data_IF_714390189788
#
_entry.id   IF_714390189788
#
_cell.length_a   1.000
_cell.length_b   1.000
_cell.length_c   1.000
_cell.angle_alpha   90.00
_cell.angle_beta   90.00
_cell.angle_gamma   90.00
#
_symmetry.space_group_name_H-M   'P 1'
#
loop_
_entity.id
_entity.type
_entity.pdbx_description
1 polymer ?
#
# COMPACT_ATOMS: atom_id res chain seq x y z
N UNK A 1 12.27 -13.74 15.30
CA UNK A 1 11.88 -12.47 14.41
C UNK A 1 12.95 -11.56 13.52
N UNK A 2 13.19 -11.71 12.53
CA UNK A 2 14.04 -10.49 12.14
C UNK A 2 13.21 -9.17 11.39
N UNK A 3 13.87 -7.84 11.66
CA UNK A 3 12.94 -6.87 11.24
C UNK A 3 12.52 -6.66 10.19
N UNK A 4 11.12 -6.32 9.35
CA UNK A 4 11.38 -5.81 7.81
C UNK A 4 11.19 -4.19 8.06
N UNK A 5 12.52 -3.44 7.90
CA UNK A 5 13.13 -3.69 6.61
C UNK A 5 14.38 -4.38 6.97
N UNK A 6 14.70 -5.29 6.17
CA UNK A 6 15.95 -6.00 6.75
C UNK A 6 17.17 -5.14 7.16
N UNK A 7 18.05 -5.00 8.01
CA UNK A 7 19.20 -4.90 8.50
C UNK A 7 20.88 -5.66 8.89
N UNK A 8 21.21 -5.12 9.36
CA UNK A 8 22.72 -5.31 10.00
C UNK A 8 22.02 -6.39 10.99
N UNK A 9 21.55 -6.61 11.46
CA UNK A 9 20.81 -8.05 12.27
C UNK A 9 20.33 -8.99 11.81
N UNK A 10 19.57 -8.90 10.43
CA UNK A 10 18.91 -10.11 9.74
C UNK A 10 20.53 -10.74 8.90
N UNK A 11 21.70 -9.80 8.65
CA UNK A 11 23.08 -10.57 8.43
C UNK A 11 22.86 -11.22 9.50
N UNK A 12 23.28 -11.04 10.84
CA UNK A 12 23.87 -11.72 11.90
C UNK A 12 23.04 -13.00 12.17
N UNK A 13 21.83 -13.01 11.85
CA UNK A 13 20.91 -14.08 12.40
C UNK A 13 21.26 -15.08 11.11
N UNK A 14 20.69 -14.52 9.81
CA UNK A 14 21.05 -15.67 8.18
C UNK A 14 21.88 -16.17 8.54
N UNK A 15 23.36 -15.72 8.65
CA UNK A 15 24.74 -15.61 8.09
C UNK A 15 25.55 -15.77 9.19
N UNK A 16 25.74 -16.31 10.67
CA UNK A 16 26.42 -16.17 11.32
C UNK A 16 27.33 -15.99 11.61
N UNK A 17 28.35 -17.51 10.80
CA UNK A 17 29.17 -17.15 10.88
C UNK A 17 30.36 -16.56 9.13
N UNK A 18 29.61 -15.68 8.77
CA UNK A 18 29.73 -14.93 7.89
C UNK A 18 29.79 -13.77 7.60
N UNK A 19 29.12 -13.13 8.92
CA UNK A 19 28.02 -12.00 8.90
C UNK A 19 29.11 -10.71 9.06
N UNK A 20 30.43 -10.53 9.33
CA UNK A 20 31.41 -9.42 9.58
C UNK A 20 31.78 -9.16 7.99
N UNK A 21 32.11 -10.20 7.55
CA UNK A 21 32.39 -10.41 6.01
C UNK A 21 31.56 -9.83 4.95
N UNK A 22 30.35 -10.43 5.59
CA UNK A 22 28.97 -9.34 4.51
C UNK A 22 28.62 -8.20 4.64
N UNK A 23 29.31 -8.08 6.05
CA UNK A 23 28.75 -6.33 6.36
C UNK A 23 29.64 -5.27 5.85
N UNK A 24 31.20 -6.05 5.71
CA UNK A 24 32.30 -5.23 5.37
C UNK A 24 32.13 -4.94 3.73
N UNK A 25 31.65 -6.22 3.37
CA UNK A 25 31.26 -6.06 1.80
C UNK A 25 30.39 -5.11 1.39
N UNK A 26 28.98 -5.02 2.12
CA UNK A 26 28.39 -4.24 1.94
C UNK A 26 28.84 -2.85 2.11
N UNK A 27 29.41 -2.52 2.86
CA UNK A 27 30.11 -1.02 3.34
C UNK A 27 30.94 -0.65 2.29
N UNK A 28 31.77 -1.62 1.59
CA UNK A 28 33.04 -1.76 0.53
C UNK A 28 31.69 -1.42 -0.78
N UNK A 29 31.31 -1.53 -1.29
CA UNK A 29 30.00 -1.35 -2.52
C UNK A 29 29.42 -0.31 -2.74
N UNK A 30 28.64 -0.21 -1.26
CA UNK A 30 27.90 0.94 -1.18
C UNK A 30 28.49 2.61 -0.31
N UNK A 31 29.81 1.92 0.26
CA UNK A 31 29.97 3.25 0.36
C UNK A 31 29.31 3.96 1.97
N UNK A 32 28.65 5.36 1.56
CA UNK A 32 28.25 6.22 2.22
C UNK A 32 26.68 5.74 2.47
N UNK A 33 25.97 5.02 1.26
CA UNK A 33 24.85 4.94 0.91
C UNK A 33 24.32 4.33 2.74
N UNK A 34 22.95 4.50 2.83
CA UNK A 34 22.30 4.06 4.42
C UNK A 34 21.49 2.80 3.88
N UNK A 35 21.14 2.54 2.43
CA UNK A 35 20.58 1.24 2.51
C UNK A 35 20.68 1.02 0.35
N UNK A 36 19.93 0.07 0.04
CA UNK A 36 20.00 -0.16 -1.23
C UNK A 36 18.40 -1.42 -1.10
N UNK A 37 17.89 -1.29 -2.31
CA UNK A 37 16.85 -2.12 -2.78
C UNK A 37 17.81 -3.74 -2.87
N UNK A 38 16.93 -4.56 -2.66
CA UNK A 38 17.38 -6.03 -2.97
C UNK A 38 17.49 -6.30 -4.59
N UNK A 39 16.95 -5.62 -5.52
CA UNK A 39 17.13 -5.71 -6.56
C UNK A 39 18.45 -5.10 -7.20
N UNK A 40 19.18 -3.87 -6.31
CA UNK A 40 20.60 -3.11 -7.18
C UNK A 40 21.58 -4.17 -6.15
N UNK A 41 21.32 -4.65 -4.90
CA UNK A 41 22.03 -5.44 -4.15
C UNK A 41 22.22 -7.15 -5.35
N UNK A 42 20.69 -7.43 -5.70
CA UNK A 42 21.32 -8.55 -6.59
C UNK A 42 22.25 -8.56 -7.81
N UNK A 43 22.00 -7.12 -8.39
CA UNK A 43 22.61 -6.82 -9.64
C UNK A 43 24.32 -6.45 -9.11
N UNK A 44 25.10 -6.40 -8.09
CA UNK A 44 26.13 -5.64 -7.63
C UNK A 44 27.25 -7.01 -8.30
N UNK A 45 28.38 -6.64 -8.99
CA UNK A 45 29.29 -7.58 -8.90
C UNK A 45 30.02 -8.40 -7.65
N UNK A 46 30.10 -8.04 -6.07
CA UNK A 46 30.25 -8.37 -5.02
C UNK A 46 29.41 -9.94 -4.32
N UNK A 47 30.22 -10.98 -4.85
CA UNK A 47 29.72 -12.13 -4.49
C UNK A 47 28.97 -12.39 -2.96
N UNK A 48 29.69 -11.84 -2.33
CA UNK A 48 28.84 -12.11 -0.56
C UNK A 48 27.53 -10.79 -0.31
N UNK A 49 27.83 -9.80 -1.21
CA UNK A 49 26.38 -9.23 -1.30
C UNK A 49 24.97 -9.74 -2.03
N UNK A 50 25.39 -10.38 -3.20
CA UNK A 50 24.38 -11.09 -4.08
C UNK A 50 24.31 -12.60 -3.25
N UNK A 51 25.24 -12.95 -2.21
CA UNK A 51 24.71 -14.14 -1.52
C UNK A 51 23.75 -13.66 -0.45
N UNK A 52 23.63 -12.53 0.40
CA UNK A 52 22.73 -12.04 1.17
C UNK A 52 21.18 -11.70 0.27
N UNK A 53 21.84 -10.94 -0.56
CA UNK A 53 20.43 -10.55 -1.48
C UNK A 53 19.66 -11.75 -1.87
N UNK A 54 20.11 -12.62 -2.57
CA UNK A 54 19.71 -13.89 -3.12
C UNK A 54 18.72 -14.50 -2.00
N UNK A 55 19.46 -14.61 -0.76
CA UNK A 55 18.83 -15.39 0.37
C UNK A 55 17.26 -14.49 0.89
N UNK A 56 17.41 -13.05 0.64
CA UNK A 56 16.78 -12.56 1.25
C UNK A 56 15.32 -12.58 0.17
N UNK A 57 15.63 -12.65 -1.35
CA UNK A 57 14.64 -12.52 -2.16
C UNK A 57 13.97 -13.86 -1.80
N UNK A 58 14.55 -15.18 -2.22
CA UNK A 58 13.95 -16.63 -2.28
C UNK A 58 13.34 -16.35 -0.94
N UNK A 59 13.77 -16.12 0.16
CA UNK A 59 12.81 -16.33 1.52
C UNK A 59 11.96 -15.28 1.70
N UNK A 60 11.86 -14.37 1.42
CA UNK A 60 10.86 -13.04 1.90
C UNK A 60 10.42 -12.16 0.28
N UNK A 61 11.19 -11.66 -0.62
CA UNK A 61 10.40 -10.62 -1.10
C UNK A 61 9.89 -11.34 -2.10
N UNK A 62 10.30 -12.45 -3.23
CA UNK A 62 9.92 -12.95 -3.96
C UNK A 62 8.50 -13.54 -3.63
N UNK A 63 8.64 -14.69 -2.35
CA UNK A 63 7.10 -15.31 -2.24
C UNK A 63 6.41 -13.97 -1.44
N UNK A 64 6.53 -13.44 -1.11
CA UNK A 64 6.20 -12.66 -0.03
C UNK A 64 4.76 -11.54 -1.12
N UNK A 65 5.72 -11.33 -2.55
CA UNK A 65 5.46 -10.12 -3.14
C UNK A 65 4.31 -11.38 -4.25
N UNK A 66 5.16 -12.15 -4.84
CA UNK A 66 3.67 -13.38 -5.37
C UNK A 66 2.38 -13.51 -4.98
N UNK A 67 2.48 -13.93 -3.29
CA UNK A 67 1.13 -13.67 -2.75
C UNK A 67 0.58 -12.07 -3.08
N UNK A 68 1.33 -11.28 -2.63
CA UNK A 68 0.68 -10.15 -2.58
C UNK A 68 -0.24 -9.87 -3.30
N UNK A 69 0.72 -9.66 -4.81
CA UNK A 69 0.00 -8.92 -6.19
C UNK A 69 -0.69 -10.18 -6.51
N UNK A 70 -0.56 -11.58 -6.54
CA UNK A 70 -0.73 -12.40 -7.04
C UNK A 70 -0.33 -13.00 -8.85
N UNK A 71 0.47 -11.80 -9.03
CA UNK A 71 1.46 -12.68 -10.41
C UNK A 71 2.83 -12.66 -9.85
N UNK A 72 3.72 -13.29 -10.85
CA UNK A 72 4.83 -13.34 -10.87
C UNK A 72 6.23 -12.05 -10.38
N UNK A 73 6.86 -12.21 -9.43
CA UNK A 73 7.98 -11.04 -8.99
C UNK A 73 8.52 -10.47 -10.32
N UNK A 74 8.59 -11.10 -11.22
CA UNK A 74 9.18 -10.61 -11.86
C UNK A 74 8.41 -9.70 -13.34
N UNK A 75 7.29 -9.57 -12.95
CA UNK A 75 6.03 -8.98 -13.74
C UNK A 75 5.78 -7.37 -12.71
N UNK A 76 6.28 -7.76 -11.40
CA UNK A 76 5.77 -6.51 -10.77
C UNK A 76 7.09 -5.22 -10.62
N UNK A 77 6.14 -4.21 -10.90
CA UNK A 77 6.96 -3.02 -11.22
C UNK A 77 8.11 -3.20 -10.03
N UNK A 78 9.42 -2.99 -10.17
CA UNK A 78 10.26 -2.63 -9.80
C UNK A 78 10.71 -2.01 -8.86
N UNK A 79 10.03 -0.89 -8.59
CA UNK A 79 9.50 0.32 -7.74
C UNK A 79 9.22 -0.16 -5.81
N UNK A 80 8.38 -1.58 -6.28
CA UNK A 80 7.83 -1.91 -5.11
C UNK A 80 8.70 -2.47 -4.13
N UNK A 81 9.81 -3.27 -4.78
CA UNK A 81 10.77 -3.70 -4.31
C UNK A 81 11.83 -2.36 -3.77
N UNK A 82 11.76 -1.83 -4.07
CA UNK A 82 12.44 -0.04 -3.42
C UNK A 82 11.21 0.08 -1.79
N UNK A 83 10.20 0.07 -1.76
CA UNK A 83 9.65 0.42 -0.70
C UNK A 83 10.26 -0.30 0.65
N UNK A 84 10.91 -1.07 0.29
CA UNK A 84 11.22 -2.09 1.43
C UNK A 84 13.56 -2.23 1.51
N UNK A 85 13.80 -1.52 1.63
CA UNK A 85 14.76 -1.48 1.47
C UNK A 85 15.61 -1.98 2.48
N UNK A 86 17.22 -2.55 1.92
CA UNK A 86 17.69 -3.25 3.48
C UNK A 86 19.08 -1.98 3.81
N UNK A 87 18.38 -1.98 5.19
CA UNK A 87 19.30 -0.79 5.95
C UNK A 87 20.91 -1.19 5.94
N UNK A 88 21.68 0.00 5.91
CA UNK A 88 22.90 -0.62 6.27
C UNK A 88 23.87 -0.34 7.70
N UNK A 89 22.63 -0.41 8.43
CA UNK A 89 23.07 -0.19 9.73
C UNK A 89 22.49 -1.28 10.87
N UNK A 90 22.28 -1.31 12.30
CA UNK A 90 21.65 -1.75 13.15
C UNK A 90 20.72 -1.16 13.49
N UNK A 91 19.17 -0.74 12.71
CA UNK A 91 18.60 0.13 12.63
C UNK A 91 16.67 -0.34 12.34
N UNK A 92 15.82 -0.81 13.46
CA UNK A 92 14.84 -1.74 13.49
C UNK A 92 13.67 -0.72 12.73
N UNK A 93 13.55 0.65 12.34
CA UNK A 93 12.83 1.34 12.18
C UNK A 93 12.73 1.03 10.84
N UNK A 94 11.20 0.74 10.77
CA UNK A 94 10.41 0.73 8.70
C UNK A 94 10.52 2.13 8.01
N UNK A 95 10.37 2.97 8.82
CA UNK A 95 10.19 4.49 7.88
C UNK A 95 11.44 5.27 8.67
N UNK A 96 12.03 6.35 8.31
CA UNK A 96 13.27 7.21 8.47
C UNK A 96 12.01 8.56 8.24
N UNK A 97 10.69 8.90 8.00
CA UNK A 97 10.03 10.12 8.63
C UNK A 97 10.44 10.73 10.01
N UNK A 98 10.78 11.94 9.74
CA UNK A 98 11.50 12.72 11.15
C UNK A 98 9.89 12.72 12.48
N UNK A 99 8.31 13.10 11.67
CA UNK A 99 6.85 12.47 12.43
C UNK A 99 6.73 10.84 12.17
N UNK A 100 6.74 10.13 13.03
CA UNK A 100 6.15 9.02 13.70
C UNK A 100 5.06 9.13 14.37
N UNK A 101 3.84 8.51 13.78
CA UNK A 101 2.56 8.70 15.35
C UNK A 101 1.64 7.82 14.72
N UNK A 102 0.22 7.37 15.65
CA UNK A 102 -0.40 6.88 15.74
C UNK A 102 -1.47 8.03 16.20
N UNK A 103 -2.85 7.66 15.87
CA UNK A 103 -3.79 8.46 16.34
C UNK A 103 -3.93 7.82 17.87
N UNK A 104 -4.10 8.25 19.10
CA UNK A 104 -4.48 7.68 20.29
C UNK A 104 -5.74 7.08 20.28
N UNK A 105 -6.54 7.76 19.75
CA UNK A 105 -8.12 7.12 19.61
C UNK A 105 -8.52 6.56 18.45
N UNK A 106 -7.05 5.97 17.74
CA UNK A 106 -7.49 5.13 16.44
C UNK A 106 -7.89 6.16 15.04
N UNK A 107 -8.00 5.55 13.83
CA UNK A 107 -8.24 6.36 12.60
C UNK A 107 -9.73 6.80 12.54
N UNK A 108 -10.14 6.25 13.12
CA UNK A 108 -11.83 6.77 12.82
C UNK A 108 -12.37 7.94 13.68
N UNK A 109 -11.69 8.68 14.76
CA UNK A 109 -11.75 9.69 15.43
C UNK A 109 -11.21 11.14 14.61
N UNK A 110 -9.81 10.35 14.31
CA UNK A 110 -9.00 10.74 13.10
C UNK A 110 -9.85 11.67 11.83
N UNK A 111 -10.53 10.63 11.59
CA UNK A 111 -11.01 10.99 10.11
C UNK A 111 -12.77 11.75 10.64
N UNK A 112 -13.34 11.07 11.82
CA UNK A 112 -14.20 11.97 12.37
C UNK A 112 -14.17 13.85 13.05
N UNK A 113 -12.72 13.51 12.90
CA UNK A 113 -12.35 15.51 13.30
C UNK A 113 -12.22 16.07 12.10
N UNK A 114 -11.68 15.27 10.83
CA UNK A 114 -10.86 15.71 9.98
C UNK A 114 -12.87 16.12 9.05
N UNK A 115 -13.83 15.56 9.25
CA UNK A 115 -14.86 15.68 8.85
C UNK A 115 -16.15 16.52 9.37
N UNK A 116 -15.29 16.69 11.06
CA UNK A 116 -16.53 17.60 11.55
C UNK A 116 -16.67 18.94 11.37
N UNK A 117 -17.48 19.37 10.43
CA UNK A 117 -17.86 20.86 10.04
C UNK A 117 -18.91 21.10 9.42
N UNK A 118 -19.64 22.45 9.78
CA UNK A 118 -20.30 22.45 9.43
C UNK A 118 -21.22 22.69 7.49
N UNK A 119 -20.13 22.77 6.77
CA UNK A 119 -19.81 23.12 5.78
C UNK A 119 -20.10 21.69 4.85
N UNK A 120 -20.01 20.20 5.66
CA UNK A 120 -19.56 19.20 5.23
C UNK A 120 -20.79 18.47 5.62
N UNK A 121 -20.84 17.95 4.79
CA UNK A 121 -22.01 16.46 4.52
C UNK A 121 -21.44 15.38 4.35
N UNK A 122 -21.95 14.33 5.18
CA UNK A 122 -21.09 12.70 5.11
C UNK A 122 -22.41 11.70 4.90
N UNK A 123 -22.59 11.43 4.09
CA UNK A 123 -23.83 10.03 3.82
C UNK A 123 -22.52 8.54 3.34
N UNK A 124 -23.20 8.01 4.55
CA UNK A 124 -22.58 6.61 4.63
C UNK A 124 -23.94 5.28 4.21
N UNK A 125 -23.04 4.32 3.36
CA UNK A 125 -24.32 3.46 2.90
C UNK A 125 -24.77 3.76 1.83
N UNK A 126 -23.85 4.67 1.27
CA UNK A 126 -24.45 5.01 -0.17
C UNK A 126 -23.35 4.23 -1.48
N UNK A 127 -23.69 3.76 -2.24
CA UNK A 127 -22.57 3.68 -3.78
C UNK A 127 -23.27 4.55 -4.81
N UNK A 128 -21.73 5.14 -4.44
CA UNK A 128 -21.70 6.27 -5.48
C UNK A 128 -22.04 6.12 -6.99
N UNK A 129 -21.21 5.11 -7.37
CA UNK A 129 -21.70 4.66 -9.07
C UNK A 129 -23.14 4.46 -9.21
N UNK A 130 -24.57 4.36 -8.41
CA UNK A 130 -25.72 4.23 -8.68
C UNK A 130 -26.32 5.50 -8.95
N UNK A 131 -25.60 6.71 -8.30
CA UNK A 131 -25.96 7.72 -8.38
C UNK A 131 -25.13 8.84 -9.38
N UNK A 132 -24.14 8.42 -10.00
CA UNK A 132 -23.34 9.25 -10.78
C UNK A 132 -23.17 8.48 -12.36
N UNK A 133 -23.17 10.01 -13.07
CA UNK A 133 -23.39 9.59 -14.49
C UNK A 133 -22.79 10.12 -15.37
N UNK A 134 -21.87 10.02 -16.21
CA UNK A 134 -21.21 10.29 -17.07
C UNK A 134 -21.97 10.73 -18.38
N UNK A 135 -22.81 11.76 -18.82
CA UNK A 135 -23.36 12.06 -20.10
C UNK A 135 -23.03 13.01 -21.05
N UNK A 136 -21.97 12.71 -21.97
CA UNK A 136 -21.41 13.92 -23.18
C UNK A 136 -20.66 14.10 -22.40
N UNK A 137 -19.40 14.22 -21.57
CA UNK A 137 -18.41 14.67 -20.84
C UNK A 137 -19.42 15.65 -20.01
N UNK A 138 -20.03 15.59 -19.08
CA UNK A 138 -20.83 16.18 -18.00
C UNK A 138 -21.49 15.05 -16.98
N UNK A 139 -21.44 15.66 -15.86
CA UNK A 139 -21.53 14.81 -14.24
C UNK A 139 -22.93 15.36 -14.12
N UNK A 140 -23.77 13.90 -13.89
CA UNK A 140 -24.90 14.18 -13.17
C UNK A 140 -24.83 13.22 -11.72
N UNK A 141 -25.76 13.62 -11.17
CA UNK A 141 -26.18 12.83 -9.49
C UNK A 141 -27.40 13.00 -9.71
N UNK A 142 -28.51 11.89 -9.61
CA UNK A 142 -29.66 11.65 -9.49
C UNK A 142 -30.42 12.16 -10.56
N UNK A 143 -29.96 11.90 -11.87
CA UNK A 143 -30.11 13.03 -13.03
C UNK A 143 -30.31 14.33 -13.15
N UNK A 144 -29.68 14.81 -12.48
CA UNK A 144 -29.40 16.02 -12.01
C UNK A 144 -27.98 16.52 -12.53
N UNK A 145 -27.96 17.43 -13.39
CA UNK A 145 -26.61 18.10 -13.92
C UNK A 145 -25.86 18.74 -12.86
N UNK A 146 -24.89 18.53 -12.28
CA UNK A 146 -23.89 19.41 -11.05
C UNK A 146 -23.11 20.20 -11.70
N UNK A 147 -23.49 21.22 -11.40
CA UNK A 147 -22.20 22.53 -11.62
C UNK A 147 -21.20 22.76 -10.79
N UNK A 148 -20.54 22.12 -10.30
CA UNK A 148 -19.49 22.15 -8.94
C UNK A 148 -18.52 21.02 -9.84
N UNK A 149 -17.49 20.91 -8.94
CA UNK A 149 -16.30 19.86 -8.83
C UNK A 149 -16.69 18.65 -8.34
N UNK A 150 -16.80 17.23 -8.91
CA UNK A 150 -16.35 16.31 -8.15
C UNK A 150 -15.64 15.76 -8.62
N UNK A 151 -14.90 15.39 -6.89
CA UNK A 151 -13.83 14.49 -6.80
C UNK A 151 -14.18 13.02 -6.13
N UNK A 152 -13.88 11.91 -7.54
CA UNK A 152 -14.04 10.77 -7.15
C UNK A 152 -12.30 10.24 -6.86
N UNK A 153 -12.76 8.87 -5.85
CA UNK A 153 -11.86 8.12 -5.56
C UNK A 153 -11.63 6.84 -5.80
N UNK A 154 -12.59 6.34 -6.04
CA UNK A 154 -12.82 4.93 -6.14
C UNK A 154 -12.13 4.52 -7.64
N UNK A 155 -12.48 3.42 -8.13
CA UNK A 155 -11.61 2.58 -9.41
C UNK A 155 -12.03 3.48 -10.49
N UNK A 156 -11.38 4.01 -11.26
CA UNK A 156 -11.45 4.67 -12.24
C UNK A 156 -12.08 4.01 -13.52
N UNK A 157 -11.49 2.58 -13.60
CA UNK A 157 -12.46 2.08 -14.76
C UNK A 157 -13.91 1.94 -14.11
N UNK A 158 -14.47 1.54 -13.35
CA UNK A 158 -15.99 1.67 -12.56
C UNK A 158 -16.78 2.79 -13.08
N UNK A 159 -16.06 3.76 -12.82
CA UNK A 159 -16.02 5.47 -13.16
C UNK A 159 -17.20 4.83 -14.36
N UNK A 160 -16.19 4.68 -15.49
CA UNK A 160 -16.40 5.17 -17.21
C UNK A 160 -16.86 3.06 -17.54
N UNK A 161 -17.86 2.49 -16.35
CA UNK A 161 -18.43 1.07 -16.75
C UNK A 161 -17.38 0.52 -17.47
N UNK A 162 -15.79 0.22 -17.44
CA UNK A 162 -14.94 -0.54 -17.63
C UNK A 162 -15.06 -0.18 -19.18
N UNK A 163 -14.90 0.74 -19.73
CA UNK A 163 -15.42 0.93 -21.10
C UNK A 163 -14.53 0.48 -22.23
N UNK A 164 -13.04 0.41 -21.49
CA UNK A 164 -11.62 -0.26 -22.44
C UNK A 164 -11.18 -1.28 -21.44
N UNK A 165 -12.42 -2.13 -20.43
CA UNK A 165 -11.72 -3.18 -19.71
C UNK A 165 -11.16 -3.04 -18.39
N UNK A 166 -11.30 -4.11 -17.28
CA UNK A 166 -10.95 -4.02 -15.82
C UNK A 166 -9.74 -3.80 -15.69
N UNK A 167 -9.13 -2.86 -14.95
CA UNK A 167 -7.81 -2.25 -14.09
C UNK A 167 -8.14 -3.68 -13.28
N UNK A 168 -6.52 -3.96 -12.84
CA UNK A 168 -6.58 -4.86 -11.86
C UNK A 168 -6.18 -4.78 -10.11
N UNK A 169 -6.64 -4.70 -9.92
CA UNK A 169 -6.75 -4.37 -8.54
C UNK A 169 -6.96 -5.26 -7.10
N UNK A 170 -6.08 -5.32 -6.32
CA UNK A 170 -5.82 -6.54 -5.00
C UNK A 170 -7.11 -5.93 -4.35
N UNK A 171 -7.73 -7.43 -3.84
CA UNK A 171 -8.37 -7.60 -2.31
C UNK A 171 -7.74 -7.99 -1.23
N UNK A 172 -8.58 -7.98 -0.21
CA UNK A 172 -7.89 -8.66 1.09
C UNK A 172 -8.92 -9.36 1.76
N UNK A 173 -8.74 -10.42 2.24
CA UNK A 173 -9.43 -10.90 3.22
C UNK A 173 -9.24 -11.19 4.47
N UNK A 174 -9.93 -11.01 5.69
CA UNK A 174 -9.30 -10.90 6.90
C UNK A 174 -9.96 -11.97 7.81
N UNK A 175 -9.34 -12.61 8.18
CA UNK A 175 -9.94 -13.79 9.73
C UNK A 175 -9.14 -13.30 10.81
N UNK A 176 -10.33 -12.60 11.40
CA UNK A 176 -10.51 -12.03 12.72
C UNK A 176 -10.39 -12.80 14.11
N UNK A 177 -9.77 -13.06 14.91
CA UNK A 177 -9.69 -13.78 15.95
C UNK A 177 -9.55 -13.35 17.51
N UNK A 178 -10.17 -13.67 18.14
CA UNK A 178 -9.83 -13.19 19.35
C UNK A 178 -9.58 -14.20 20.53
N UNK A 179 -8.12 -14.15 21.08
CA UNK A 179 -7.94 -15.20 22.50
C UNK A 179 -7.65 -14.32 23.44
N UNK A 180 -8.24 -15.38 24.71
CA UNK A 180 -7.79 -14.76 26.56
C UNK A 180 -6.43 -15.16 26.65
N UNK A 181 -5.12 -14.36 25.84
CA UNK A 181 -4.35 -14.76 26.17
C UNK A 181 -3.34 -13.39 26.46
N UNK A 182 -2.24 -12.76 27.16
CA UNK A 182 -1.84 -11.67 27.12
C UNK A 182 -1.13 -11.24 25.73
N UNK A 183 -0.63 -12.19 24.68
CA UNK A 183 -0.25 -11.65 23.36
C UNK A 183 -0.18 -13.21 22.69
N UNK A 184 -0.22 -12.86 21.17
CA UNK A 184 -0.27 -14.03 20.57
C UNK A 184 0.93 -13.74 19.95
N UNK A 185 2.04 -12.85 19.70
CA UNK A 185 3.24 -13.01 18.75
C UNK A 185 4.20 -11.48 19.38
N UNK A 186 5.03 -11.99 19.32
CA UNK A 186 6.28 -10.96 19.65
C UNK A 186 6.14 -9.23 18.91
N UNK A 187 5.60 -9.02 17.79
CA UNK A 187 5.74 -7.94 16.90
C UNK A 187 4.32 -7.42 17.11
N UNK A 188 3.87 -6.16 16.46
CA UNK A 188 2.07 -6.00 16.20
C UNK A 188 1.96 -6.69 15.44
N UNK A 189 2.86 -6.31 14.25
CA UNK A 189 2.47 -7.21 12.56
C UNK A 189 4.08 -8.20 12.40
N UNK A 190 3.35 -9.10 11.96
CA UNK A 190 4.47 -10.13 11.29
C UNK A 190 4.24 -10.94 10.27
N UNK A 191 4.93 -10.47 9.13
CA UNK A 191 5.02 -11.04 8.15
C UNK A 191 5.69 -12.97 7.85
N UNK A 192 4.38 -13.04 6.77
CA UNK A 192 4.90 -14.98 6.75
C UNK A 192 4.98 -15.21 5.24
N UNK A 193 6.20 -14.75 5.26
CA UNK A 193 6.41 -14.56 3.17
C UNK A 193 5.85 -16.05 2.55
N UNK A 194 6.47 -17.00 3.05
CA UNK A 194 6.90 -18.80 2.99
C UNK A 194 5.44 -18.93 3.88
N UNK A 195 4.42 -18.80 4.61
CA UNK A 195 3.28 -19.60 4.67
C UNK A 195 2.27 -19.70 3.53
N UNK A 196 1.32 -20.79 3.07
CA UNK A 196 0.47 -20.58 2.45
C UNK A 196 -0.44 -19.64 2.53
N UNK A 197 -1.55 -19.20 1.83
CA UNK A 197 -2.50 -18.30 1.63
C UNK A 197 -2.35 -17.46 2.18
N UNK A 198 -1.66 -17.09 3.19
CA UNK A 198 -1.80 -15.65 4.51
C UNK A 198 -0.31 -14.82 4.25
N UNK A 199 -0.41 -13.80 4.32
CA UNK A 199 1.11 -13.01 4.08
C UNK A 199 1.49 -12.38 5.56
N UNK A 200 0.44 -11.84 6.31
CA UNK A 200 0.85 -11.46 7.57
C UNK A 200 -0.36 -11.46 8.81
N UNK A 201 0.13 -11.61 9.98
CA UNK A 201 -0.58 -11.57 10.78
C UNK A 201 -0.78 -10.18 12.02
N UNK A 202 -1.79 -9.47 12.08
CA UNK A 202 -1.59 -7.97 12.86
C UNK A 202 -2.55 -8.47 14.02
N UNK A 203 -1.44 -8.05 15.22
CA UNK A 203 -2.01 -7.80 16.79
C UNK A 203 -2.28 -6.75 16.67
N UNK A 204 -3.74 -6.17 17.19
CA UNK A 204 -4.02 -4.96 17.26
C UNK A 204 -3.94 -4.04 18.61
N UNK A 205 -3.60 -4.84 19.57
CA UNK A 205 -3.33 -4.35 21.04
C UNK A 205 -1.91 -4.04 21.47
N UNK A 206 -1.79 -4.00 20.31
CA UNK A 206 0.14 -3.57 20.01
C UNK A 206 0.30 -2.16 19.43
N UNK A 207 -0.80 -1.81 18.46
CA UNK A 207 -0.51 -0.90 17.98
C UNK A 207 -1.98 -0.54 17.62
N UNK A 208 -1.77 1.03 18.46
CA UNK A 208 -1.29 1.41 19.58
C UNK A 208 -1.43 0.73 20.63
N UNK A 209 -0.47 0.66 21.64
CA UNK A 209 -0.49 -0.51 23.12
C UNK A 209 -1.60 -0.32 23.66
N UNK A 210 -2.35 -1.29 24.36
CA UNK A 210 -3.94 -0.93 24.90
C UNK A 210 -3.82 -2.34 25.82
N UNK A 211 -3.91 -1.33 27.18
CA UNK A 211 -4.32 -2.07 28.25
C UNK A 211 -5.60 -3.10 28.71
N UNK A 212 -5.52 -3.85 28.51
CA UNK A 212 -6.88 -4.71 27.51
C UNK A 212 -6.94 -6.05 28.26
N UNK A 213 -7.80 -6.98 28.55
CA UNK A 213 -7.31 -8.22 28.47
C UNK A 213 -7.93 -8.69 27.13
N UNK A 214 -6.96 -9.98 27.20
CA UNK A 214 -7.43 -10.77 25.93
C UNK A 214 -6.45 -10.08 24.56
N UNK A 215 -6.52 -10.83 23.54
CA UNK A 215 -5.94 -9.91 22.30
C UNK A 215 -6.74 -10.61 21.16
N UNK A 216 -7.24 -9.30 20.09
CA UNK A 216 -7.56 -9.84 18.91
C UNK A 216 -6.33 -9.46 18.12
N UNK A 217 -6.03 -10.68 16.54
CA UNK A 217 -5.27 -10.64 15.72
C UNK A 217 -6.36 -10.42 14.82
N UNK A 218 -5.52 -10.32 13.60
CA UNK A 218 -6.31 -10.35 12.04
C UNK A 218 -5.03 -11.17 11.45
N UNK A 219 -5.93 -12.66 10.45
CA UNK A 219 -4.71 -12.86 9.23
C UNK A 219 -4.98 -12.28 8.19
N UNK A 220 -4.26 -12.05 7.41
CA UNK A 220 -4.92 -11.38 6.16
C UNK A 220 -4.53 -12.34 4.67
N UNK A 221 -5.23 -12.32 3.96
CA UNK A 221 -5.08 -13.37 2.30
C UNK A 221 -5.68 -12.43 1.75
N UNK A 222 -4.23 -12.37 0.92
CA UNK A 222 -4.59 -11.31 -0.58
C UNK A 222 -5.41 -12.40 -1.11
N UNK A 223 -6.45 -11.35 -2.16
CA UNK A 223 -7.28 -12.43 -3.18
C UNK A 223 -7.10 -11.12 -4.45
N UNK A 224 -7.55 -11.60 -5.66
CA UNK A 224 -8.39 -10.57 -6.72
C UNK A 224 -9.23 -9.67 -6.17
N UNK A 225 -9.53 -8.71 -6.29
CA UNK A 225 -10.89 -7.98 -6.73
C UNK A 225 -11.55 -7.78 -7.60
N UNK A 226 -12.64 -8.54 -7.35
CA UNK A 226 -13.97 -8.53 -8.36
C UNK A 226 -15.24 -8.02 -8.57
N UNK A 227 -15.30 -6.95 -8.86
CA UNK A 227 -16.50 -5.96 -9.09
C UNK A 227 -17.53 -6.96 -9.19
N UNK A 228 -18.05 -6.33 -8.27
CA UNK A 228 -19.44 -7.03 -7.77
C UNK A 228 -19.82 -8.73 -6.93
N UNK A 229 -18.81 -8.59 -6.55
CA UNK A 229 -18.11 -9.68 -5.57
C UNK A 229 -18.27 -9.10 -3.71
N UNK A 230 -18.46 -9.47 -2.85
CA UNK A 230 -18.23 -9.06 -1.33
C UNK A 230 -16.91 -8.82 -1.12
N UNK A 231 -16.01 -8.03 -1.80
CA UNK A 231 -14.50 -7.96 -1.51
C UNK A 231 -14.37 -6.15 -1.89
N UNK A 232 -13.55 -5.82 -1.19
CA UNK A 232 -12.90 -3.95 -1.62
C UNK A 232 -11.77 -4.07 -2.55
N UNK A 233 -11.72 -3.06 -3.66
CA UNK A 233 -10.24 -3.00 -4.01
C UNK A 233 -9.01 -2.49 -3.01
N UNK A 234 -7.93 -2.39 -2.75
CA UNK A 234 -6.97 -1.92 -1.62
C UNK A 234 -6.07 -1.52 -2.29
N UNK A 235 -5.37 -1.82 -3.63
CA UNK A 235 -4.66 -1.46 -4.19
C UNK A 235 -4.41 -2.00 -6.03
N UNK A 236 -4.03 -1.19 -6.63
CA UNK A 236 -3.93 -1.50 -8.36
C UNK A 236 -2.57 -2.16 -8.13
N UNK A 237 -2.63 -3.38 -8.82
CA UNK A 237 -1.88 -4.19 -9.99
C UNK A 237 -0.92 -3.75 -10.72
N UNK A 238 0.31 -3.23 -10.57
CA UNK A 238 0.64 -1.97 -11.38
C UNK A 238 1.95 -2.59 -12.84
N UNK A 239 1.35 -2.88 -13.82
CA UNK A 239 2.17 -3.23 -15.01
C UNK A 239 2.26 -2.68 -15.88
N UNK A 240 3.08 -3.09 -16.92
CA UNK A 240 3.03 -2.05 -18.35
C UNK A 240 1.74 -1.58 -18.75
N UNK A 241 1.28 -2.99 -19.25
CA UNK A 241 -0.64 -2.96 -19.68
C UNK A 241 -1.24 -2.76 -18.47
N UNK A 242 -1.41 -2.54 -17.62
CA UNK A 242 -2.29 -1.91 -17.10
C UNK A 242 -1.93 -0.68 -16.41
N UNK A 243 -0.88 0.12 -16.54
CA UNK A 243 -0.83 1.47 -16.70
C UNK A 243 -1.11 1.98 -17.97
N UNK A 244 -0.54 1.35 -19.32
CA UNK A 244 -1.06 1.95 -20.55
C UNK A 244 -2.61 1.76 -20.52
N UNK A 245 -3.74 0.85 -19.73
CA UNK A 245 -4.72 0.54 -20.07
C UNK A 245 -5.12 2.04 -19.09
N UNK A 246 -4.57 2.24 -17.95
CA UNK A 246 -5.02 3.30 -16.66
C UNK A 246 -4.78 4.66 -17.46
N UNK A 247 -3.85 5.17 -18.30
CA UNK A 247 -4.03 5.96 -19.43
C UNK A 247 -4.93 6.61 -20.08
N UNK A 248 -5.47 5.22 -21.06
CA UNK A 248 -7.01 5.75 -21.33
C UNK A 248 -8.21 6.31 -21.14
N UNK A 249 -8.33 5.61 -19.40
CA UNK A 249 -9.28 6.28 -18.60
C UNK A 249 -9.03 8.04 -18.01
N UNK A 250 -7.73 7.96 -18.08
CA UNK A 250 -7.07 8.94 -17.21
C UNK A 250 -7.27 10.43 -18.45
N UNK A 251 -7.06 9.77 -19.93
CA UNK A 251 -7.37 10.84 -20.80
C UNK A 251 -8.87 10.83 -20.97
N UNK A 252 -10.09 9.98 -20.84
CA UNK A 252 -11.30 9.79 -20.56
C UNK A 252 -11.90 10.77 -19.47
N UNK A 253 -11.02 11.14 -18.12
CA UNK A 253 -11.33 11.25 -17.27
C UNK A 253 -11.38 12.76 -17.63
N UNK A 254 -10.00 13.49 -17.82
CA UNK A 254 -9.19 14.55 -17.97
C UNK A 254 -10.62 15.48 -19.76
N UNK A 255 -11.31 14.26 -20.03
CA UNK A 255 -12.58 15.24 -20.99
C UNK A 255 -13.20 15.34 -20.10
N UNK A 256 -13.60 15.28 -19.29
CA UNK A 256 -15.46 14.92 -18.32
C UNK A 256 -15.28 16.62 -17.89
N UNK A 257 -16.08 17.37 -17.73
CA UNK A 257 -15.57 18.85 -17.27
C UNK A 257 -15.98 18.73 -15.84
N UNK A 258 -15.54 19.34 -14.47
CA UNK A 258 -15.42 19.22 -12.93
C UNK A 258 -15.30 17.78 -12.87
N UNK A 259 -14.87 17.29 -13.40
CA UNK A 259 -14.27 15.71 -12.77
C UNK A 259 -12.34 15.74 -12.03
N UNK A 260 -12.40 15.19 -11.10
CA UNK A 260 -11.36 15.50 -10.88
C UNK A 260 -11.00 13.93 -10.08
N UNK A 261 -9.92 13.45 -10.43
CA UNK A 261 -9.69 11.43 -9.98
C UNK A 261 -8.80 12.32 -9.27
N UNK A 262 -8.30 11.11 -7.98
CA UNK A 262 -7.79 11.60 -6.48
C UNK A 262 -7.83 9.97 -5.78
N UNK A 263 -6.67 9.91 -5.23
CA UNK A 263 -6.60 8.85 -4.62
C UNK A 263 -5.92 7.41 -5.03
N UNK A 264 -5.74 6.51 -4.54
CA UNK A 264 -5.25 5.66 -4.52
C UNK A 264 -5.48 4.43 -5.70
N UNK A 265 -7.09 4.38 -5.78
CA UNK A 265 -7.76 3.87 -6.67
C UNK A 265 -7.93 4.49 -8.29
N UNK A 266 -7.97 6.15 -8.30
CA UNK A 266 -8.77 6.55 -9.11
C UNK A 266 -7.16 7.46 -9.55
N UNK A 267 -6.09 7.47 -8.87
CA UNK A 267 -5.20 7.60 -9.57
C UNK A 267 -3.98 6.30 -10.27
N UNK A 268 -4.86 5.21 -9.50
CA UNK A 268 -4.03 3.84 -9.80
C UNK A 268 -2.43 4.06 -9.89
N UNK A 269 -2.16 4.53 -8.39
CA UNK A 269 -0.74 4.47 -8.24
C UNK A 269 -1.23 3.79 -6.51
N UNK A 270 0.21 3.83 -6.02
CA UNK A 270 0.21 2.95 -4.67
C UNK A 270 0.40 4.16 -3.99
N UNK A 271 -0.19 4.45 -2.99
CA UNK A 271 -0.08 5.62 -1.86
C UNK A 271 -0.17 4.96 -0.52
N UNK A 272 0.68 5.51 0.54
CA UNK A 272 0.47 5.36 1.93
C UNK A 272 -0.33 6.43 2.12
N UNK A 273 -0.74 6.32 3.47
CA UNK A 273 -1.95 7.86 3.75
C UNK A 273 -1.23 9.02 3.81
N UNK A 274 -0.25 9.43 4.02
CA UNK A 274 0.74 10.59 3.83
C UNK A 274 0.53 10.89 2.42
N UNK A 275 1.24 10.07 1.30
CA UNK A 275 1.18 10.33 -0.25
C UNK A 275 -0.29 11.18 -0.25
N UNK A 276 -1.31 10.26 -0.48
CA UNK A 276 -2.88 10.20 -0.44
C UNK A 276 -3.59 11.56 0.08
N UNK A 277 -2.61 11.93 1.49
CA UNK A 277 -3.06 13.24 1.87
C UNK A 277 -2.57 14.81 1.51
N UNK A 278 -1.02 14.18 0.96
CA UNK A 278 -0.63 15.36 -0.01
C UNK A 278 -0.99 15.31 -1.67
N UNK A 279 -1.51 14.37 -2.12
CA UNK A 279 -2.89 14.53 -3.45
C UNK A 279 -3.89 14.56 -3.43
N UNK A 280 -4.90 15.07 -1.92
CA UNK A 280 -5.83 15.52 -2.07
C UNK A 280 -5.22 17.41 -2.04
N UNK A 281 -4.03 17.60 -0.98
CA UNK A 281 -4.00 18.64 -0.90
C UNK A 281 -3.62 19.65 -2.03
N UNK A 282 -2.72 18.71 -2.96
CA UNK A 282 -2.19 19.55 -4.76
C UNK A 282 -3.88 19.63 -5.08
N UNK A 283 -4.77 18.58 -5.25
CA UNK A 283 -6.15 18.93 -5.84
C UNK A 283 -6.52 19.87 -5.33
N UNK A 284 -6.85 20.29 -3.70
CA UNK A 284 -7.00 21.59 -3.62
C UNK A 284 -6.51 22.75 -3.90
N UNK A 285 -5.30 22.94 -3.98
CA UNK A 285 -4.55 24.28 -4.44
C UNK A 285 -4.90 24.23 -5.87
N UNK A 286 -5.09 23.59 -6.54
CA UNK A 286 -5.70 23.44 -8.13
C UNK A 286 -7.05 23.84 -8.20
N UNK A 287 -7.51 23.45 -7.05
CA UNK A 287 -8.80 24.37 -7.38
C UNK A 287 -9.36 25.61 -7.17
N UNK A 288 -8.19 26.02 -5.81
CA UNK A 288 -8.12 27.61 -4.97
C UNK A 288 -7.88 28.27 -6.63
N UNK A 289 -6.81 27.90 -7.35
CA UNK A 289 -6.25 28.57 -8.32
C UNK A 289 -6.93 28.90 -9.86
N UNK A 290 -8.17 27.96 -9.91
CA UNK A 290 -9.07 28.02 -10.78
C UNK A 290 -10.26 28.66 -10.63
N UNK A 291 -10.39 29.73 -9.32
CA UNK A 291 -11.77 30.31 -8.97
C UNK A 291 -11.11 31.55 -8.30
#
# INVERSE_FOLDING_TARGET
>A
CVPTSFDFKSVDVFFPEEADTIKEHIKKVFGNQKSASVLEMLECEDEYVRKFAQYLYDKDYAPYTAKQWGISPDKVDRQIFKRVPVLFSYGSKYFDDPYQAMPVKGYMELVNNLLDHENIEVKTGVEALEHIKIIENEIYFDNNKIDGTVIYTGPIDELFECKYGKLPYRSLRFEWKYEDIDSFQEMPVVAYPQAEGYTRITEYKKLPVQDVRGTTYAVEYPLPYVQGESNEPYYPVLTDDSKALFEKYAELADSVEGLICCGRLADFKYYNMDLAINRALEVVDKIKDSL
#
